data_IF_529520214787
#
_entry.id   IF_529520214787
#
_cell.length_a   1.000
_cell.length_b   1.000
_cell.length_c   1.000
_cell.angle_alpha   90.00
_cell.angle_beta   90.00
_cell.angle_gamma   90.00
#
_symmetry.space_group_name_H-M   'P 1'
#
loop_
_entity.id
_entity.type
_entity.pdbx_description
1 polymer ?
#
# COMPACT_ATOMS: atom_id res chain seq x y z
N UNK A 1 17.63 -42.16 -7.52
CA UNK A 1 18.60 -41.47 -7.68
C UNK A 1 18.86 -39.99 -6.85
N UNK A 2 19.84 -39.89 -6.26
CA UNK A 2 20.09 -39.11 -5.09
C UNK A 2 21.17 -38.51 -5.78
N UNK A 3 20.84 -36.96 -5.53
CA UNK A 3 21.57 -35.35 -6.04
C UNK A 3 21.52 -34.63 -4.80
N UNK A 4 22.38 -35.14 -4.08
CA UNK A 4 23.13 -33.96 -3.22
C UNK A 4 23.78 -33.06 -3.64
N UNK A 5 23.78 -32.36 -3.70
CA UNK A 5 24.86 -30.76 -3.82
C UNK A 5 24.53 -29.54 -2.89
N UNK A 6 25.27 -29.84 -2.30
CA UNK A 6 26.32 -29.23 -1.15
C UNK A 6 26.87 -28.22 -2.33
N UNK A 7 27.01 -26.87 -2.59
CA UNK A 7 28.25 -26.04 -2.87
C UNK A 7 28.03 -24.49 -2.12
N UNK A 8 28.75 -24.24 -0.98
CA UNK A 8 29.55 -23.09 -0.01
C UNK A 8 29.68 -22.02 -0.96
N UNK A 9 29.32 -20.69 -0.94
CA UNK A 9 30.30 -19.65 -1.03
C UNK A 9 29.52 -18.38 -0.15
N UNK A 10 29.94 -18.38 1.13
CA UNK A 10 31.40 -17.37 0.96
C UNK A 10 30.95 -15.77 1.51
N UNK A 11 30.99 -15.42 2.62
CA UNK A 11 31.12 -14.05 3.39
C UNK A 11 31.85 -13.05 2.72
N UNK A 12 31.22 -12.27 2.20
CA UNK A 12 31.56 -10.67 1.72
C UNK A 12 31.25 -9.51 2.81
N UNK A 13 32.23 -9.36 3.92
CA UNK A 13 32.30 -8.20 4.53
C UNK A 13 32.88 -7.31 3.96
N UNK A 14 32.03 -6.77 3.30
CA UNK A 14 32.64 -5.36 3.16
C UNK A 14 32.24 -4.19 4.47
N UNK A 15 33.75 -4.08 5.04
CA UNK A 15 33.70 -2.64 5.71
C UNK A 15 33.93 -1.65 4.66
N UNK A 16 32.76 -0.83 4.95
CA UNK A 16 33.28 0.84 4.52
C UNK A 16 33.80 1.42 5.87
N UNK A 17 34.50 2.45 5.79
CA UNK A 17 35.43 3.06 6.42
C UNK A 17 34.15 3.96 6.81
N UNK A 18 34.79 4.90 7.90
CA UNK A 18 33.80 6.26 8.31
C UNK A 18 34.69 7.58 7.78
N UNK A 19 34.09 8.32 7.70
CA UNK A 19 34.17 10.01 7.44
C UNK A 19 32.99 10.47 7.75
N UNK A 20 32.25 11.56 8.56
CA UNK A 20 33.43 12.76 9.25
C UNK A 20 33.66 13.97 8.03
N UNK A 21 32.24 14.51 7.96
CA UNK A 21 32.51 16.02 9.07
C UNK A 21 31.36 16.97 7.93
N UNK A 22 30.58 17.67 9.33
CA UNK A 22 30.63 19.34 9.07
C UNK A 22 29.72 19.92 8.24
N UNK A 23 28.52 20.34 8.41
CA UNK A 23 28.46 21.51 8.15
C UNK A 23 26.79 21.97 9.44
N UNK A 24 27.30 23.45 10.29
CA UNK A 24 26.26 23.59 11.14
C UNK A 24 25.84 24.92 9.79
N UNK A 25 24.53 24.96 9.97
CA UNK A 25 23.98 26.07 9.15
C UNK A 25 22.73 27.39 9.75
N UNK A 26 22.93 27.68 10.47
CA UNK A 26 22.15 28.51 10.82
C UNK A 26 21.09 28.79 10.89
N UNK A 27 20.15 28.98 12.34
CA UNK A 27 19.03 29.13 11.78
C UNK A 27 18.79 30.82 11.14
N UNK A 28 17.05 31.10 10.87
CA UNK A 28 16.73 32.43 10.55
C UNK A 28 15.72 32.11 11.02
N UNK A 29 14.97 33.04 11.91
CA UNK A 29 13.71 33.26 12.86
C UNK A 29 13.21 34.31 12.02
N UNK A 30 11.97 33.92 11.13
CA UNK A 30 11.05 34.92 10.57
C UNK A 30 10.27 35.32 11.71
N UNK A 31 10.75 35.81 12.84
CA UNK A 31 9.45 36.72 14.07
C UNK A 31 8.40 37.47 12.56
N UNK A 32 7.20 36.91 12.77
CA UNK A 32 6.20 37.65 12.22
C UNK A 32 5.10 37.81 12.71
N UNK A 33 5.41 38.82 14.07
CA UNK A 33 4.88 39.32 15.00
C UNK A 33 3.67 40.08 14.78
N UNK A 34 2.32 40.45 14.86
CA UNK A 34 1.61 41.12 14.85
C UNK A 34 0.74 41.44 13.08
N UNK A 35 -0.47 40.30 12.87
CA UNK A 35 -1.41 41.05 12.60
C UNK A 35 -2.98 40.36 13.50
N UNK A 36 -3.17 41.66 14.58
CA UNK A 36 -4.58 41.31 14.72
C UNK A 36 -5.65 42.03 13.77
N UNK A 37 -6.50 41.28 13.11
CA UNK A 37 -7.79 41.18 12.73
C UNK A 37 -9.02 40.79 12.78
N UNK A 38 -10.02 41.55 13.70
CA UNK A 38 -10.75 41.06 14.40
C UNK A 38 -12.08 40.34 12.88
N UNK A 39 -12.57 39.29 13.86
CA UNK A 39 -14.18 38.24 13.13
C UNK A 39 -14.69 39.11 12.28
N UNK A 40 -14.43 38.49 11.05
CA UNK A 40 -15.55 38.83 9.98
C UNK A 40 -16.49 37.38 10.20
N UNK A 41 -17.56 37.89 11.02
CA UNK A 41 -18.96 37.05 10.41
C UNK A 41 -19.16 37.07 8.88
N UNK A 42 -18.95 36.36 8.30
CA UNK A 42 -19.49 35.73 6.90
C UNK A 42 -20.60 35.11 7.15
N UNK A 43 -22.26 35.32 6.67
CA UNK A 43 -23.33 34.73 6.83
C UNK A 43 -23.15 33.34 5.98
N UNK A 44 -23.62 32.32 6.84
CA UNK A 44 -24.35 30.97 6.31
C UNK A 44 -24.95 31.26 4.99
N UNK A 45 -24.63 30.81 4.22
CA UNK A 45 -25.79 30.65 2.64
C UNK A 45 -25.49 29.13 2.70
N UNK A 46 -26.61 28.51 3.32
CA UNK A 46 -26.84 26.95 2.58
C UNK A 46 -27.44 26.75 1.45
N UNK A 47 -26.52 27.19 0.42
CA UNK A 47 -27.09 27.00 -0.91
C UNK A 47 -26.36 25.35 -1.21
N UNK A 48 -27.60 24.40 -1.38
CA UNK A 48 -27.27 22.99 -1.25
C UNK A 48 -27.10 23.05 -2.46
N UNK A 49 -25.89 23.39 -3.51
CA UNK A 49 -25.58 23.41 -4.61
C UNK A 49 -25.64 21.36 -5.18
N UNK A 50 -26.54 20.93 -5.74
CA UNK A 50 -27.19 19.58 -6.07
C UNK A 50 -25.36 18.80 -6.16
N UNK A 51 -24.98 18.20 -5.73
CA UNK A 51 -23.73 17.31 -5.50
C UNK A 51 -23.82 16.71 -6.85
N UNK A 52 -23.30 17.01 -7.99
CA UNK A 52 -23.77 16.27 -9.35
C UNK A 52 -23.49 14.84 -9.40
N UNK A 53 -24.61 14.50 -9.84
CA UNK A 53 -24.45 12.54 -9.24
C UNK A 53 -23.65 11.87 -10.06
N UNK A 54 -22.42 11.43 -9.33
CA UNK A 54 -21.27 10.74 -9.18
C UNK A 54 -21.46 9.44 -10.45
N UNK A 55 -20.91 9.33 -11.66
CA UNK A 55 -20.79 8.63 -12.92
C UNK A 55 -21.05 7.43 -11.82
N UNK A 56 -22.12 5.88 -12.55
CA UNK A 56 -22.14 4.88 -11.79
C UNK A 56 -20.73 4.12 -11.90
N UNK A 57 -20.18 3.90 -10.91
CA UNK A 57 -18.77 3.16 -10.89
C UNK A 57 -18.63 1.68 -11.42
N UNK A 58 -17.54 1.34 -12.04
CA UNK A 58 -18.38 0.09 -12.50
C UNK A 58 -18.47 -0.80 -11.54
N UNK A 59 -18.87 -2.26 -11.34
CA UNK A 59 -19.19 -3.02 -10.52
C UNK A 59 -17.78 -4.11 -10.61
N UNK A 60 -17.20 -4.24 -9.08
CA UNK A 60 -16.28 -4.98 -9.70
C UNK A 60 -16.85 -6.66 -9.48
N UNK A 61 -16.09 -7.05 -10.46
CA UNK A 61 -16.42 -9.08 -10.87
C UNK A 61 -15.61 -9.75 -9.77
N UNK A 62 -14.76 -9.16 -8.62
CA UNK A 62 -14.72 -9.85 -7.29
C UNK A 62 -13.98 -8.88 -6.29
N UNK A 63 -13.91 -9.35 -5.44
CA UNK A 63 -13.58 -8.16 -4.19
C UNK A 63 -13.07 -9.61 -2.92
N UNK A 64 -11.74 -9.04 -2.32
CA UNK A 64 -11.05 -9.70 -1.68
C UNK A 64 -10.34 -9.14 -0.37
N UNK A 65 -10.80 -9.22 0.74
CA UNK A 65 -10.16 -9.13 2.11
C UNK A 65 -8.90 -9.87 2.23
N UNK A 66 -7.46 -9.49 2.54
CA UNK A 66 -6.62 -10.08 2.83
C UNK A 66 -5.23 -9.39 3.55
N UNK A 67 -4.38 -9.71 4.52
CA UNK A 67 -3.70 -9.22 5.49
C UNK A 67 -2.58 -9.28 4.87
N UNK A 68 -1.74 -8.49 5.07
CA UNK A 68 0.00 -8.24 4.61
C UNK A 68 0.91 -7.36 5.57
N UNK A 69 1.42 -7.18 5.19
CA UNK A 69 3.02 -6.02 5.77
C UNK A 69 3.36 -5.30 4.68
N UNK A 70 3.30 -3.99 5.24
CA UNK A 70 3.79 -3.36 3.77
C UNK A 70 5.37 -2.87 3.63
N UNK A 71 5.69 -3.55 2.24
CA UNK A 71 7.14 -3.35 2.00
C UNK A 71 7.94 -2.06 1.49
N UNK A 72 6.78 -1.12 1.34
CA UNK A 72 7.50 -0.25 0.23
C UNK A 72 6.11 0.77 0.10
N UNK A 73 5.84 1.91 0.08
CA UNK A 73 4.99 3.24 -0.11
C UNK A 73 5.53 4.11 -1.19
N UNK A 74 4.54 4.40 -1.74
CA UNK A 74 4.06 5.15 -2.83
C UNK A 74 5.42 6.61 -2.40
N UNK A 75 5.93 7.10 -2.92
CA UNK A 75 6.64 8.15 -2.42
C UNK A 75 7.38 8.98 -3.59
N UNK A 76 6.79 10.80 -3.88
CA UNK A 76 6.94 11.78 -4.52
C UNK A 76 7.95 12.07 -5.22
N UNK A 77 9.04 11.63 -4.55
CA UNK A 77 10.49 11.96 -5.28
C UNK A 77 11.47 10.63 -5.63
N UNK A 78 10.36 9.72 -5.54
CA UNK A 78 10.40 7.86 -6.80
C UNK A 78 9.67 8.35 -7.52
N UNK A 79 9.21 7.90 -8.34
CA UNK A 79 8.13 7.90 -9.54
C UNK A 79 7.58 6.89 -9.85
N UNK A 80 8.89 5.86 -9.65
CA UNK A 80 8.85 3.81 -9.70
C UNK A 80 8.61 3.31 -8.57
N UNK A 81 8.46 4.23 -7.17
CA UNK A 81 7.89 3.56 -6.30
C UNK A 81 5.91 3.14 -6.52
N UNK A 82 5.77 2.11 -5.29
CA UNK A 82 4.53 1.34 -5.51
C UNK A 82 4.11 1.39 -3.97
N UNK A 83 2.60 1.13 -3.97
CA UNK A 83 2.50 0.38 -2.28
C UNK A 83 2.70 -1.15 -2.49
N UNK A 84 3.83 -1.62 -2.26
CA UNK A 84 4.14 -3.08 -2.56
C UNK A 84 4.14 -3.93 -0.95
N UNK A 85 3.35 -4.81 -0.69
CA UNK A 85 2.44 -5.70 -0.03
C UNK A 85 3.09 -6.94 0.34
N UNK A 86 3.39 -7.55 1.08
CA UNK A 86 3.63 -8.92 1.40
C UNK A 86 2.39 -9.37 2.08
N UNK A 87 1.63 -9.86 1.17
CA UNK A 87 0.41 -10.37 1.70
C UNK A 87 0.47 -12.26 1.87
N UNK A 88 -0.49 -12.29 2.72
CA UNK A 88 -1.30 -13.91 3.27
C UNK A 88 -1.38 -14.57 1.79
N UNK A 89 -1.88 -16.03 1.87
CA UNK A 89 -2.00 -16.61 1.20
C UNK A 89 -3.71 -15.80 0.72
N UNK A 90 -3.96 -15.98 -0.56
CA UNK A 90 -5.66 -15.85 -1.00
C UNK A 90 -5.73 -17.18 -1.19
N UNK A 91 -6.49 -17.97 -0.65
CA UNK A 91 -7.00 -19.51 -1.14
C UNK A 91 -8.14 -19.41 -2.20
N UNK A 92 -9.17 -18.40 -2.30
CA UNK A 92 -10.05 -18.20 -3.03
C UNK A 92 -10.25 -17.08 -4.12
N UNK A 93 -8.79 -16.97 -4.50
CA UNK A 93 -8.46 -15.83 -5.64
C UNK A 93 -8.40 -16.73 -7.18
N UNK A 94 -9.56 -16.18 -7.45
CA UNK A 94 -10.16 -16.34 -9.37
C UNK A 94 -8.76 -15.93 -10.22
N UNK A 95 -8.86 -16.97 -11.00
CA UNK A 95 -7.77 -16.63 -12.45
C UNK A 95 -8.83 -16.15 -13.72
N UNK A 96 -9.22 -15.31 -14.35
CA UNK A 96 -10.13 -15.10 -15.36
C UNK A 96 -9.48 -15.72 -16.34
N UNK A 97 -8.17 -15.92 -16.57
CA UNK A 97 -7.34 -16.40 -17.77
C UNK A 97 -8.12 -17.67 -18.06
N UNK A 98 -7.57 -18.28 -16.77
CA UNK A 98 -8.05 -19.87 -16.94
C UNK A 98 -9.36 -20.36 -16.38
N UNK A 99 -10.47 -19.34 -16.08
CA UNK A 99 -11.31 -19.29 -15.87
C UNK A 99 -11.96 -20.41 -14.38
N UNK A 100 -11.09 -19.95 -13.54
CA UNK A 100 -10.96 -21.09 -12.71
C UNK A 100 -10.39 -20.65 -11.01
N UNK A 101 -10.76 -20.97 -10.32
CA UNK A 101 -10.06 -20.44 -8.83
C UNK A 101 -8.50 -21.25 -8.55
N UNK A 102 -7.52 -20.47 -8.49
CA UNK A 102 -6.28 -20.84 -8.63
C UNK A 102 -5.34 -20.84 -7.06
N UNK A 103 -5.85 -19.94 -6.62
CA UNK A 103 -5.77 -18.88 -5.23
C UNK A 103 -4.48 -17.97 -5.83
N UNK A 104 -3.45 -18.00 -4.80
CA UNK A 104 -2.75 -17.15 -4.92
C UNK A 104 -1.70 -16.99 -3.52
N UNK A 105 -0.60 -17.26 -3.17
CA UNK A 105 0.36 -17.64 -2.20
C UNK A 105 0.62 -16.42 -1.98
N UNK A 106 1.09 -16.74 -0.71
CA UNK A 106 1.70 -15.72 -0.02
C UNK A 106 3.51 -14.79 -1.07
N UNK A 107 2.93 -13.65 -1.35
CA UNK A 107 3.82 -12.78 -1.76
C UNK A 107 4.06 -11.24 -1.71
N UNK A 108 5.09 -11.03 -2.45
CA UNK A 108 5.17 -9.14 -2.54
C UNK A 108 4.55 -8.88 -3.98
N UNK A 109 3.30 -8.40 -3.34
CA UNK A 109 3.18 -7.48 -5.16
C UNK A 109 2.62 -6.15 -4.57
N UNK A 110 2.61 -4.96 -5.94
CA UNK A 110 2.04 -3.74 -5.46
C UNK A 110 0.47 -3.97 -5.78
N UNK A 111 0.00 -3.18 -4.72
CA UNK A 111 -1.34 -2.73 -4.96
C UNK A 111 -1.72 -1.58 -5.11
N UNK A 112 -2.36 -1.28 -6.07
CA UNK A 112 -2.81 0.22 -6.91
C UNK A 112 -3.58 0.68 -6.06
N UNK A 113 -4.18 2.19 -5.58
CA UNK A 113 -4.58 2.72 -4.37
C UNK A 113 -5.68 3.38 -5.11
N UNK A 114 -6.41 2.78 -5.29
CA UNK A 114 -8.41 3.25 -5.38
C UNK A 114 -8.09 5.30 -5.05
N UNK A 115 -9.52 5.22 -5.37
CA UNK A 115 -9.60 6.62 -5.67
C UNK A 115 -10.18 7.50 -4.00
N UNK A 116 -9.40 7.81 -3.53
CA UNK A 116 -9.80 8.05 -1.84
C UNK A 116 -8.97 7.35 -1.15
N UNK A 117 -8.32 6.47 -1.39
CA UNK A 117 -7.79 5.60 -0.19
C UNK A 117 -6.30 6.39 0.02
N UNK A 118 -6.69 6.44 1.05
CA UNK A 118 -5.28 7.51 1.59
C UNK A 118 -4.03 6.29 2.23
N UNK A 119 -2.73 6.74 2.63
CA UNK A 119 -1.79 5.99 2.65
C UNK A 119 -1.24 6.64 4.62
N UNK A 120 -1.95 8.08 4.75
CA UNK A 120 -1.41 8.79 5.64
C UNK A 120 -1.39 8.35 7.10
N UNK A 121 -0.26 8.45 7.80
CA UNK A 121 0.31 7.57 9.03
C UNK A 121 0.32 6.21 8.85
N UNK A 122 0.50 5.53 7.37
CA UNK A 122 1.34 4.16 7.76
C UNK A 122 2.93 4.19 7.24
N UNK A 123 3.95 3.13 7.58
CA UNK A 123 4.87 3.22 7.09
C UNK A 123 5.19 1.88 6.85
N UNK A 124 6.42 1.82 6.34
CA UNK A 124 6.54 0.42 6.29
C UNK A 124 7.30 -0.24 7.49
N UNK A 125 6.72 -1.95 7.35
CA UNK A 125 6.37 -2.93 8.34
C UNK A 125 5.07 -2.88 9.29
N UNK A 126 4.42 -1.98 9.23
CA UNK A 126 3.30 -2.00 9.37
C UNK A 126 1.90 -3.88 9.01
N UNK A 127 1.57 -3.79 9.60
CA UNK A 127 0.45 -4.83 9.19
C UNK A 127 -0.70 -4.42 8.93
N UNK A 128 -0.91 -4.37 8.04
CA UNK A 128 -2.79 -4.18 7.78
C UNK A 128 -3.80 -5.24 7.06
N UNK A 129 -4.78 -5.07 7.03
CA UNK A 129 -5.93 -5.59 5.98
C UNK A 129 -6.47 -5.04 4.77
N UNK A 130 -6.43 -5.53 3.64
CA UNK A 130 -6.59 -4.43 2.66
C UNK A 130 -7.67 -5.31 2.05
N UNK A 131 -8.57 -4.27 1.21
CA UNK A 131 -10.09 -4.82 0.89
C UNK A 131 -9.85 -3.86 -0.50
N UNK A 132 -9.58 -5.20 -1.87
CA UNK A 132 -8.99 -4.39 -3.21
C UNK A 132 -10.05 -5.36 -4.30
N UNK A 133 -10.51 -4.88 -4.99
CA UNK A 133 -11.17 -5.18 -6.44
C UNK A 133 -10.67 -5.68 -7.53
N UNK A 134 -11.24 -6.46 -8.21
CA UNK A 134 -10.57 -7.21 -9.27
C UNK A 134 -11.59 -7.00 -10.41
N UNK A 135 -11.04 -6.51 -11.44
CA UNK A 135 -12.24 -6.39 -12.74
C UNK A 135 -11.91 -6.93 -13.88
N UNK A 136 -12.17 -7.80 -14.44
CA UNK A 136 -12.00 -8.58 -15.56
C UNK A 136 -11.68 -8.10 -16.92
N UNK A 137 -13.26 -7.47 -16.91
CA UNK A 137 -13.10 -6.81 -18.55
C UNK A 137 -13.52 -5.31 -18.36
N UNK A 138 -13.13 -4.48 -19.55
CA UNK A 138 -12.95 -5.01 -20.66
C UNK A 138 -11.05 -5.59 -20.71
N UNK A 139 -10.48 -4.74 -19.89
CA UNK A 139 -8.99 -5.05 -19.34
C UNK A 139 -9.22 -5.64 -17.96
N UNK A 140 -8.01 -6.14 -17.23
CA UNK A 140 -7.61 -6.26 -16.27
C UNK A 140 -6.93 -5.71 -15.62
N UNK A 141 -8.23 -5.03 -14.21
CA UNK A 141 -7.67 -4.32 -13.49
C UNK A 141 -7.83 -4.28 -11.92
N UNK A 142 -7.10 -4.02 -10.95
CA UNK A 142 -7.45 -4.27 -9.53
C UNK A 142 -7.24 -2.94 -8.75
N UNK A 143 -7.66 -2.43 -7.83
CA UNK A 143 -6.86 -1.30 -6.43
C UNK A 143 -7.53 -1.90 -5.27
N UNK A 144 -7.05 -1.39 -4.69
CA UNK A 144 -7.43 -1.08 -3.02
C UNK A 144 -8.13 0.03 -2.99
N UNK A 145 -9.60 -0.59 -2.23
CA UNK A 145 -11.08 0.39 -1.62
C UNK A 145 -10.87 0.80 -0.47
N UNK A 146 -9.98 -0.28 0.68
CA UNK A 146 -10.13 -0.13 1.85
C UNK A 146 -8.46 -0.54 2.88
N UNK A 147 -8.30 0.11 3.52
CA UNK A 147 -7.01 -0.22 4.07
C UNK A 147 -7.31 0.13 5.60
N UNK A 148 -7.03 -0.92 6.15
CA UNK A 148 -6.71 -1.08 7.64
C UNK A 148 -5.82 -1.33 8.58
N UNK A 149 -5.37 -0.60 9.62
CA UNK A 149 -4.43 -0.81 10.14
C UNK A 149 -4.60 -1.73 11.30
N UNK A 150 -3.82 -2.72 11.36
CA UNK A 150 -3.85 -3.64 12.50
C UNK A 150 -2.61 -3.28 13.74
N UNK A 151 -3.11 -4.45 14.42
CA UNK A 151 -2.45 -4.21 15.70
C UNK A 151 -0.32 -4.83 15.19
N UNK A 152 0.76 -4.35 15.73
CA UNK A 152 1.62 -4.65 15.31
C UNK A 152 2.06 -5.96 15.53
N UNK A 153 1.35 -6.77 16.75
CA UNK A 153 1.70 -7.79 17.19
C UNK A 153 0.46 -9.26 16.46
N UNK A 154 0.02 -8.40 15.54
CA UNK A 154 -0.81 -9.93 14.60
C UNK A 154 0.09 -10.54 13.76
N UNK A 155 -0.52 -11.98 14.28
CA UNK A 155 0.55 -13.14 13.23
C UNK A 155 0.17 -13.08 11.84
N UNK A 156 0.74 -13.10 10.91
CA UNK A 156 0.72 -13.10 9.85
C UNK A 156 1.22 -15.10 9.71
N UNK A 157 0.63 -15.45 8.19
CA UNK A 157 0.87 -16.67 7.83
C UNK A 157 1.32 -16.59 6.67
N UNK A 158 2.44 -16.50 6.21
CA UNK A 158 2.51 -16.71 4.51
C UNK A 158 2.89 -18.00 4.15
N UNK A 159 2.40 -18.62 3.61
CA UNK A 159 2.35 -19.61 3.04
C UNK A 159 1.75 -20.12 1.30
N UNK A 160 2.40 -21.07 0.92
CA UNK A 160 1.39 -21.30 -0.54
C UNK A 160 -0.17 -21.29 -0.29
N UNK A 161 -1.05 -21.17 -1.61
CA UNK A 161 -2.20 -21.09 -1.18
C UNK A 161 -2.49 -22.53 -1.39
N UNK A 162 -3.97 -22.77 -1.12
CA UNK A 162 -4.21 -24.54 -0.93
C UNK A 162 -4.75 -24.97 -2.04
N UNK A 163 -4.45 -25.81 -2.22
CA UNK A 163 -4.71 -26.60 -3.52
C UNK A 163 -6.39 -26.43 -3.62
N UNK A 164 -6.84 -26.10 -4.59
CA UNK A 164 -8.49 -25.90 -4.61
C UNK A 164 -8.87 -27.45 -5.29
N UNK A 165 -9.83 -28.47 -4.49
CA UNK A 165 -10.27 -29.91 -4.54
C UNK A 165 -11.29 -29.68 -5.34
#
# INVERSE_FOLDING_TARGET
>A
MKRTIESYRTIARVVFPAALLVALGSMTSCDCESCKTSPVVVSSGDEKKPVAATDPQPKPDATYVVRGRIIDLPDPARATSEFIVHHEAIDNFFNPTTNKVSGMGAMEMPFPLGKGVGIEGFKVGDVVEITFEDFYAPSRKFHVVKLIKLPPETALEFRPAKPVN
#
